data_IF_261267410161
#
_entry.id   IF_261267410161
#
_cell.length_a   1.000
_cell.length_b   1.000
_cell.length_c   1.000
_cell.angle_alpha   90.00
_cell.angle_beta   90.00
_cell.angle_gamma   90.00
#
_symmetry.space_group_name_H-M   'P 1'
#
loop_
_entity.id
_entity.type
_entity.pdbx_description
1 polymer ?
#
# COMPACT_ATOMS: atom_id res chain seq x y z
N UNK A 1 15.99 -18.10 11.61
CA UNK A 1 14.44 -18.36 11.21
C UNK A 1 14.63 -16.99 11.73
N UNK A 2 13.48 -16.05 11.34
CA UNK A 2 13.12 -14.98 11.61
C UNK A 2 12.10 -15.97 12.82
N UNK A 3 11.78 -14.93 13.71
CA UNK A 3 10.36 -15.10 15.11
C UNK A 3 9.37 -15.69 13.94
N UNK A 4 8.49 -16.31 14.01
CA UNK A 4 7.49 -16.56 13.81
C UNK A 4 6.32 -15.79 14.06
N UNK A 5 5.58 -15.34 13.26
CA UNK A 5 4.52 -13.84 13.20
C UNK A 5 3.84 -14.72 13.82
N UNK A 6 3.19 -14.42 15.27
CA UNK A 6 2.03 -14.78 15.66
C UNK A 6 1.23 -13.60 15.52
N UNK A 7 -0.20 -13.49 15.13
CA UNK A 7 -0.77 -12.57 14.86
C UNK A 7 -1.51 -12.59 16.22
N UNK A 8 -1.88 -12.10 17.21
CA UNK A 8 -2.23 -11.44 18.26
C UNK A 8 -4.15 -10.98 17.67
N UNK A 9 -4.92 -11.46 18.73
CA UNK A 9 -6.15 -11.39 18.50
C UNK A 9 -6.45 -9.90 18.74
N UNK A 10 -7.67 -9.08 17.70
CA UNK A 10 -7.22 -7.82 17.54
C UNK A 10 -8.06 -7.06 18.73
N UNK A 11 -8.73 -7.75 19.36
CA UNK A 11 -9.68 -7.23 20.97
C UNK A 11 -8.74 -7.75 21.65
N UNK A 12 -7.18 -7.81 21.88
CA UNK A 12 -6.24 -7.65 22.65
C UNK A 12 -5.62 -6.22 22.54
N UNK A 13 -5.69 -5.59 21.41
CA UNK A 13 -5.18 -4.64 21.25
C UNK A 13 -5.98 -3.44 21.60
N UNK A 14 -4.92 -2.70 22.59
CA UNK A 14 -5.62 -0.89 22.69
C UNK A 14 -5.31 -0.03 21.73
N UNK A 15 -6.34 0.27 20.45
CA UNK A 15 -5.61 0.85 19.28
C UNK A 15 -5.40 2.43 19.57
N UNK A 16 -6.49 2.38 20.59
CA UNK A 16 -5.90 4.41 20.72
C UNK A 16 -4.23 4.53 21.04
N UNK A 17 -4.07 3.61 22.45
CA UNK A 17 -2.76 3.73 23.03
C UNK A 17 -1.37 2.93 22.07
N UNK A 18 -1.75 2.21 20.83
CA UNK A 18 -1.15 1.70 19.72
C UNK A 18 -0.67 3.15 18.74
N UNK A 19 -1.70 3.69 18.42
CA UNK A 19 -2.00 5.00 17.58
C UNK A 19 -1.19 6.28 18.33
N UNK A 20 -1.46 6.55 19.34
CA UNK A 20 -0.71 7.79 20.12
C UNK A 20 0.66 7.12 20.38
N UNK A 21 1.37 6.08 20.44
CA UNK A 21 2.51 5.55 20.72
C UNK A 21 3.56 6.11 19.05
N UNK A 22 2.41 5.33 18.12
CA UNK A 22 3.36 5.88 16.37
C UNK A 22 3.41 7.51 16.59
N UNK A 23 2.26 8.52 16.96
CA UNK A 23 2.52 10.10 17.22
C UNK A 23 3.37 10.10 18.00
N UNK A 24 3.45 9.97 18.95
CA UNK A 24 4.80 10.13 20.43
C UNK A 24 6.10 10.33 20.04
N UNK A 25 5.86 8.88 19.04
CA UNK A 25 7.46 8.15 18.97
C UNK A 25 8.10 8.50 17.69
N UNK A 26 7.44 8.98 16.34
CA UNK A 26 8.18 8.78 14.79
C UNK A 26 7.82 10.29 15.05
N UNK A 27 8.91 11.21 14.62
CA UNK A 27 9.28 12.49 13.78
C UNK A 27 9.07 12.22 12.54
N UNK A 28 8.72 11.69 11.98
CA UNK A 28 8.19 11.23 10.38
C UNK A 28 6.79 10.67 10.20
N UNK A 29 6.18 11.67 8.88
CA UNK A 29 4.77 11.22 8.46
C UNK A 29 4.49 9.83 8.79
N UNK A 30 4.11 9.02 9.65
CA UNK A 30 3.10 8.38 9.32
C UNK A 30 2.11 7.68 8.18
N UNK A 31 1.97 6.57 7.97
CA UNK A 31 1.15 5.75 6.57
C UNK A 31 0.45 4.52 7.77
N UNK A 32 -0.99 4.96 8.05
CA UNK A 32 -1.46 3.81 8.74
C UNK A 32 -2.10 2.89 7.61
N UNK A 33 -1.54 1.24 7.33
CA UNK A 33 -2.55 0.48 6.79
C UNK A 33 -2.96 -0.63 7.59
N UNK A 34 -4.08 -1.12 7.30
CA UNK A 34 -4.61 -2.15 7.87
C UNK A 34 -5.32 -3.10 6.83
N UNK A 35 -4.40 -4.06 6.33
CA UNK A 35 -4.56 -4.94 4.64
C UNK A 35 -5.50 -5.80 5.63
N UNK A 36 -6.31 -6.14 4.87
CA UNK A 36 -7.44 -7.72 4.51
C UNK A 36 -6.25 -8.75 4.57
N UNK A 37 -6.63 -9.53 4.52
CA UNK A 37 -6.13 -11.39 4.34
C UNK A 37 -6.43 -11.60 2.71
N UNK A 38 -7.40 -11.18 2.08
CA UNK A 38 -7.89 -11.14 0.93
C UNK A 38 -7.51 -10.03 -0.34
N UNK A 39 -6.51 -9.57 0.47
CA UNK A 39 -5.10 -8.75 -0.40
C UNK A 39 -3.97 -8.71 0.13
N UNK A 40 -3.47 -9.88 0.71
CA UNK A 40 -2.24 -10.40 1.16
C UNK A 40 -2.03 -9.80 2.73
N UNK A 41 -3.08 -9.55 3.27
CA UNK A 41 -3.14 -9.11 4.58
C UNK A 41 -2.52 -9.76 5.74
N UNK A 42 -2.48 -9.38 6.74
CA UNK A 42 -2.22 -10.17 8.22
C UNK A 42 -3.69 -10.06 8.64
N UNK A 43 -4.20 -8.78 8.52
CA UNK A 43 -5.97 -8.78 9.68
C UNK A 43 -6.74 -9.53 9.57
N UNK A 44 -6.84 -10.60 10.36
CA UNK A 44 -7.35 -11.66 10.63
C UNK A 44 -9.09 -11.15 11.12
N UNK A 45 -9.59 -10.17 11.63
CA UNK A 45 -10.79 -9.61 12.32
C UNK A 45 -11.85 -9.35 11.04
N UNK A 46 -12.50 -8.82 11.37
CA UNK A 46 -13.91 -8.83 10.24
C UNK A 46 -13.63 -7.53 9.93
N UNK A 47 -14.56 -7.46 8.59
CA UNK A 47 -14.27 -6.13 7.44
C UNK A 47 -14.67 -4.14 8.66
N UNK A 48 -15.48 -4.53 9.57
CA UNK A 48 -16.22 -3.97 10.31
C UNK A 48 -15.35 -3.56 11.23
N UNK A 49 -14.58 -4.25 12.15
CA UNK A 49 -13.31 -4.33 12.55
C UNK A 49 -12.01 -3.35 12.06
N UNK A 50 -11.88 -3.77 10.87
CA UNK A 50 -10.75 -3.18 10.26
C UNK A 50 -11.59 -1.57 9.60
N UNK A 51 -12.39 -1.39 9.56
CA UNK A 51 -13.03 0.18 8.92
C UNK A 51 -12.95 1.05 10.41
N UNK A 52 -13.02 0.35 11.34
CA UNK A 52 -12.68 0.58 12.65
C UNK A 52 -11.86 1.04 13.30
N UNK A 53 -10.70 0.21 13.12
CA UNK A 53 -9.46 0.66 12.74
C UNK A 53 -8.87 1.87 12.01
N UNK A 54 -9.22 1.88 10.94
CA UNK A 54 -9.26 2.75 9.60
C UNK A 54 -9.49 4.31 10.39
N UNK A 55 -10.77 4.23 11.20
CA UNK A 55 -11.59 5.56 11.34
C UNK A 55 -10.88 6.06 12.32
N UNK A 56 -10.51 5.17 13.41
CA UNK A 56 -9.77 5.24 14.65
C UNK A 56 -8.25 6.16 14.09
N UNK A 57 -7.50 6.22 13.21
CA UNK A 57 -6.22 6.20 12.20
C UNK A 57 -6.53 7.84 12.35
N UNK A 58 -8.02 7.91 11.11
CA UNK A 58 -7.86 9.54 10.63
C UNK A 58 -8.34 10.16 11.57
N UNK A 59 -9.36 9.51 12.63
CA UNK A 59 -10.03 10.57 14.05
C UNK A 59 -8.40 11.08 14.58
N UNK A 60 -7.45 9.94 14.70
CA UNK A 60 -6.40 10.58 15.63
C UNK A 60 -5.12 11.65 14.82
N UNK A 61 -5.66 11.74 13.49
CA UNK A 61 -5.02 12.52 12.47
C UNK A 61 -3.70 11.73 12.19
N UNK A 62 -3.63 10.69 12.10
CA UNK A 62 -2.14 9.96 11.34
C UNK A 62 -2.13 10.88 9.49
N UNK A 63 -0.69 10.84 9.09
CA UNK A 63 -0.08 11.99 7.83
C UNK A 63 -1.27 11.30 6.76
N UNK A 64 -0.91 9.73 6.74
CA UNK A 64 -1.21 9.38 5.60
C UNK A 64 -2.50 7.95 5.94
N UNK A 65 -3.66 7.60 5.41
CA UNK A 65 -4.09 6.08 5.58
C UNK A 65 -4.12 5.60 4.20
N UNK A 66 -3.65 4.55 3.81
CA UNK A 66 -4.00 3.30 2.90
C UNK A 66 -5.63 2.83 2.79
N UNK A 67 -6.26 3.27 1.88
CA UNK A 67 -7.83 2.72 1.50
C UNK A 67 -7.82 1.76 0.20
N UNK A 68 -7.85 0.74 0.64
CA UNK A 68 -8.20 -0.33 -0.91
C UNK A 68 -9.46 0.44 -1.33
N UNK A 69 -9.51 0.19 -3.05
CA UNK A 69 -10.45 0.64 -3.55
C UNK A 69 -11.79 -0.47 -3.70
N UNK A 70 -11.41 -1.66 -3.06
CA UNK A 70 -12.49 -2.59 -2.73
C UNK A 70 -13.32 -2.98 -1.52
N UNK A 71 -13.08 -1.40 -0.98
CA UNK A 71 -13.85 -1.27 0.30
C UNK A 71 -15.49 -0.65 -0.28
N UNK A 72 -16.54 -1.20 0.48
CA UNK A 72 -17.72 -1.00 -0.03
C UNK A 72 -17.98 0.76 -0.26
N UNK A 73 -18.48 1.25 -1.28
CA UNK A 73 -18.21 2.56 -1.66
C UNK A 73 -18.82 3.60 -0.96
N UNK A 74 -19.92 3.47 -0.19
CA UNK A 74 -20.75 4.69 0.65
C UNK A 74 -19.33 4.30 2.02
N UNK A 75 -19.05 3.10 2.65
CA UNK A 75 -17.95 3.57 3.02
C UNK A 75 -16.71 3.89 3.42
N UNK A 76 -16.22 3.96 2.05
CA UNK A 76 -15.16 4.67 1.49
C UNK A 76 -15.15 5.98 1.44
N UNK A 77 -16.65 6.24 0.58
CA UNK A 77 -17.03 7.94 0.52
C UNK A 77 -16.85 8.44 2.27
N UNK A 78 -17.27 7.57 2.81
CA UNK A 78 -17.39 8.05 4.69
C UNK A 78 -16.32 8.58 4.69
N UNK A 79 -15.24 7.64 5.07
CA UNK A 79 -13.61 7.33 5.35
C UNK A 79 -13.07 8.49 4.37
N UNK A 80 -13.24 8.52 3.25
CA UNK A 80 -12.52 10.02 2.70
C UNK A 80 -13.22 11.20 2.94
N UNK A 81 -14.26 11.62 3.24
CA UNK A 81 -14.62 13.01 4.06
C UNK A 81 -13.94 12.78 5.49
N UNK A 82 -14.40 12.02 6.35
CA UNK A 82 -13.53 11.78 7.25
C UNK A 82 -12.10 12.59 7.24
N UNK A 83 -11.38 12.00 6.32
CA UNK A 83 -9.88 12.37 6.12
C UNK A 83 -9.62 13.45 5.61
N UNK A 84 -10.58 14.33 5.15
CA UNK A 84 -10.68 15.60 4.39
C UNK A 84 -10.20 16.31 5.40
N UNK A 85 -8.86 17.46 5.07
CA UNK A 85 -7.93 18.50 5.51
C UNK A 85 -7.47 17.90 6.69
N UNK A 86 -7.27 16.65 7.04
CA UNK A 86 -6.38 16.30 7.76
C UNK A 86 -5.24 14.84 8.03
N UNK A 87 -5.91 14.06 6.91
CA UNK A 87 -5.50 12.62 6.97
C UNK A 87 -5.22 12.78 5.19
N UNK A 88 -4.37 11.93 4.42
CA UNK A 88 -4.20 12.30 3.23
C UNK A 88 -4.28 10.59 2.74
N UNK A 89 -5.16 10.29 1.63
CA UNK A 89 -5.72 8.64 1.12
C UNK A 89 -4.55 8.42 0.23
N UNK A 90 -3.75 7.33 0.51
CA UNK A 90 -3.42 6.66 -0.47
C UNK A 90 -4.55 5.39 -1.18
N UNK A 91 -5.32 5.69 -2.27
CA UNK A 91 -6.02 4.58 -2.78
C UNK A 91 -5.86 3.32 -3.49
N UNK A 92 -5.48 2.14 -2.65
CA UNK A 92 -4.92 0.88 -2.95
C UNK A 92 -5.17 -0.34 -3.89
N UNK A 93 -4.83 -1.11 -4.39
CA UNK A 93 -4.98 -2.50 -4.82
C UNK A 93 -3.95 -3.68 -4.75
N UNK A 94 -4.26 -4.98 -4.58
CA UNK A 94 -3.33 -5.74 -4.27
C UNK A 94 -3.57 -7.47 -5.27
N UNK A 95 -3.38 -7.10 -6.47
CA UNK A 95 -4.05 -7.93 -6.86
C UNK A 95 -2.91 -9.78 -6.48
N UNK A 96 -3.42 -10.67 -6.50
CA UNK A 96 -2.66 -11.90 -6.65
C UNK A 96 -2.35 -12.68 -7.73
N UNK A 97 -2.70 -11.58 -8.55
CA UNK A 97 -2.74 -12.15 -10.02
C UNK A 97 -1.22 -11.81 -10.96
N UNK A 98 -0.82 -11.93 -11.61
CA UNK A 98 0.50 -11.14 -12.46
C UNK A 98 -0.45 -10.45 -13.62
N UNK A 99 0.05 -9.26 -13.95
CA UNK A 99 -0.31 -8.33 -14.92
C UNK A 99 -0.33 -8.73 -16.19
N UNK A 100 -1.30 -8.61 -16.77
CA UNK A 100 -1.63 -9.07 -18.36
C UNK A 100 -0.55 -8.31 -19.08
N UNK A 101 -0.72 -6.96 -19.17
CA UNK A 101 0.33 -6.39 -19.81
C UNK A 101 0.24 -4.63 -19.13
N UNK A 102 1.27 -3.89 -20.34
CA UNK A 102 1.47 -2.47 -18.92
C UNK A 102 0.14 -1.43 -19.24
N UNK A 103 -0.48 -1.80 -20.73
CA UNK A 103 -1.98 -0.83 -20.91
C UNK A 103 -3.04 -1.27 -19.51
N UNK A 104 -3.29 -2.54 -19.51
CA UNK A 104 -4.26 -2.57 -18.49
C UNK A 104 -4.10 -2.31 -17.15
N UNK A 105 -2.40 -1.57 -16.64
CA UNK A 105 -2.05 -1.55 -15.53
C UNK A 105 -2.49 0.06 -15.60
N UNK A 106 -1.90 0.74 -16.85
CA UNK A 106 -2.46 2.08 -16.74
C UNK A 106 -3.80 2.54 -16.63
N UNK A 107 -4.72 1.53 -17.27
CA UNK A 107 -6.24 1.91 -16.95
C UNK A 107 -6.40 1.61 -15.60
N UNK A 108 -6.25 0.76 -14.90
CA UNK A 108 -6.41 0.49 -13.65
C UNK A 108 -6.28 2.20 -12.61
N UNK A 109 -5.03 2.37 -12.94
CA UNK A 109 -4.40 3.78 -12.30
C UNK A 109 -5.33 4.62 -12.54
N UNK A 110 -5.34 4.70 -13.93
CA UNK A 110 -6.72 5.80 -14.53
C UNK A 110 -7.89 5.82 -14.05
N UNK A 111 -8.45 4.65 -13.85
CA UNK A 111 -9.75 4.18 -13.53
C UNK A 111 -9.93 4.54 -12.15
N UNK A 112 -9.06 4.55 -10.90
CA UNK A 112 -8.70 4.97 -9.95
C UNK A 112 -8.40 7.09 -9.84
N UNK A 113 -8.15 7.81 -10.37
CA UNK A 113 -8.15 8.76 -10.28
C UNK A 113 -8.67 9.39 -9.36
N UNK A 114 -9.63 9.65 -9.20
CA UNK A 114 -10.59 10.25 -7.79
C UNK A 114 -10.33 9.77 -6.50
N UNK A 115 -10.35 8.50 -6.31
CA UNK A 115 -9.94 7.58 -5.39
C UNK A 115 -8.63 7.88 -4.01
N UNK A 116 -7.76 8.62 -4.71
CA UNK A 116 -6.81 9.36 -3.22
C UNK A 116 -6.03 10.05 -3.84
N UNK A 117 -4.93 10.88 -2.91
CA UNK A 117 -4.13 11.58 -3.47
C UNK A 117 -2.77 10.91 -4.12
N UNK A 118 -2.24 9.42 -3.64
CA UNK A 118 -1.97 8.86 -4.61
C UNK A 118 -2.40 7.42 -4.66
N UNK A 119 -2.42 6.81 -6.16
CA UNK A 119 -2.78 6.05 -6.36
C UNK A 119 -1.53 4.72 -6.66
N UNK A 120 -1.82 3.42 -5.75
CA UNK A 120 -0.68 2.53 -5.16
C UNK A 120 -1.88 1.21 -5.96
N UNK A 121 -0.82 0.68 -7.15
CA UNK A 121 -1.20 -0.59 -7.26
C UNK A 121 -0.21 -1.82 -7.35
N UNK A 122 -0.37 -3.09 -6.66
CA UNK A 122 0.50 -3.85 -6.46
C UNK A 122 -0.14 -5.57 -7.40
N UNK A 123 0.75 -6.10 -7.58
CA UNK A 123 0.82 -7.27 -8.41
C UNK A 123 1.72 -8.25 -8.22
N UNK A 124 1.31 -9.35 -8.12
CA UNK A 124 2.40 -10.64 -8.21
C UNK A 124 3.14 -10.79 -9.40
N UNK A 125 4.30 -11.08 -9.21
CA UNK A 125 5.41 -11.76 -9.91
C UNK A 125 6.22 -12.55 -9.94
N UNK A 126 6.33 -13.05 -10.61
CA UNK A 126 6.72 -14.56 -11.00
C UNK A 126 8.64 -14.33 -11.45
N UNK A 127 9.16 -13.50 -11.92
CA UNK A 127 9.85 -12.98 -12.81
C UNK A 127 10.12 -11.50 -13.60
N UNK A 128 11.28 -12.25 -14.28
CA UNK A 128 11.36 -10.61 -15.28
C UNK A 128 10.11 -10.45 -16.33
N UNK A 129 9.50 -10.58 -16.79
CA UNK A 129 8.29 -10.32 -18.03
C UNK A 129 7.30 -9.55 -17.38
N UNK A 130 7.22 -10.14 -15.31
CA UNK A 130 5.99 -9.27 -15.19
C UNK A 130 6.33 -8.00 -14.38
N UNK A 131 7.96 -8.23 -13.88
CA UNK A 131 8.71 -6.84 -13.58
C UNK A 131 8.78 -5.97 -14.60
N UNK A 132 8.96 -6.38 -16.16
CA UNK A 132 9.06 -5.16 -17.15
C UNK A 132 7.35 -4.67 -17.85
N UNK A 133 6.77 -5.66 -16.95
CA UNK A 133 5.20 -4.92 -17.33
C UNK A 133 4.93 -3.55 -16.63
N UNK A 134 5.59 -3.76 -15.39
CA UNK A 134 5.32 -3.04 -14.03
C UNK A 134 5.69 -1.97 -14.25
N UNK A 135 6.97 -1.71 -14.63
CA UNK A 135 8.31 -0.95 -15.52
C UNK A 135 7.96 -0.37 -16.40
N UNK A 136 7.18 -1.14 -17.22
CA UNK A 136 6.64 -0.13 -18.73
C UNK A 136 5.28 0.75 -18.40
N UNK A 137 4.34 0.14 -17.82
CA UNK A 137 3.46 0.78 -16.88
C UNK A 137 4.33 2.08 -16.24
N UNK A 138 4.30 1.98 -15.38
CA UNK A 138 5.49 3.37 -14.50
C UNK A 138 6.32 3.96 -15.53
N UNK A 139 6.86 3.70 -16.47
CA UNK A 139 7.23 4.26 -17.90
C UNK A 139 6.28 5.64 -18.94
N UNK A 140 4.83 4.82 -19.17
CA UNK A 140 4.34 5.43 -19.11
C UNK A 140 3.72 6.25 -18.40
N UNK A 141 2.95 6.42 -17.64
CA UNK A 141 2.57 7.25 -16.54
C UNK A 141 3.71 8.45 -16.24
N UNK A 142 5.12 8.32 -16.13
CA UNK A 142 5.99 9.15 -15.26
C UNK A 142 6.18 10.86 -15.73
N UNK A 143 5.45 10.86 -16.85
CA UNK A 143 5.13 12.33 -17.40
C UNK A 143 3.51 12.87 -17.00
N UNK A 144 2.77 11.75 -16.50
CA UNK A 144 1.07 12.57 -15.77
C UNK A 144 0.75 12.95 -14.95
N UNK A 145 -0.25 13.18 -14.24
CA UNK A 145 -0.34 14.53 -13.33
C UNK A 145 -0.28 13.07 -12.29
N UNK A 146 -1.32 11.89 -12.42
CA UNK A 146 -1.44 11.29 -11.67
C UNK A 146 -0.27 10.81 -10.15
N UNK A 147 -0.46 11.17 -9.50
CA UNK A 147 0.48 10.60 -7.64
C UNK A 147 0.55 8.85 -8.27
N UNK A 148 1.71 8.16 -8.28
CA UNK A 148 1.83 6.75 -8.42
C UNK A 148 2.68 6.35 -7.84
N UNK A 149 2.15 4.52 -7.57
CA UNK A 149 2.91 3.54 -6.56
C UNK A 149 2.90 2.70 -7.04
N UNK A 150 3.62 2.15 -8.28
CA UNK A 150 3.19 0.58 -9.27
C UNK A 150 4.61 -0.17 -8.48
N UNK A 151 4.08 -1.34 -8.25
CA UNK A 151 5.17 -2.73 -7.12
C UNK A 151 4.73 -4.11 -7.74
N UNK A 152 5.58 -4.31 -7.64
CA UNK A 152 5.84 -6.03 -7.13
C UNK A 152 5.93 -6.91 -6.37
N UNK A 153 5.31 -7.75 -6.33
CA UNK A 153 5.26 -8.79 -4.86
C UNK A 153 5.77 -10.02 -5.22
N UNK A 154 7.42 -10.45 -5.36
CA UNK A 154 7.58 -11.44 -6.08
C UNK A 154 8.48 -11.04 -6.63
N UNK A 155 9.34 -12.12 -7.45
CA UNK A 155 10.54 -12.32 -8.33
C UNK A 155 10.17 -11.19 -9.09
N UNK A 156 11.42 -9.90 -9.40
CA UNK A 156 11.14 -8.96 -10.50
C UNK A 156 10.40 -7.57 -9.88
N UNK A 157 9.73 -7.97 -8.94
CA UNK A 157 9.14 -6.54 -8.34
C UNK A 157 9.67 -5.41 -7.86
N UNK A 158 10.96 -6.04 -7.36
CA UNK A 158 11.86 -5.24 -6.75
C UNK A 158 12.02 -3.83 -8.09
N UNK A 159 11.81 -3.52 -9.39
CA UNK A 159 12.41 -3.06 -10.23
C UNK A 159 12.06 -1.55 -10.17
N UNK A 160 10.54 -1.59 -9.86
CA UNK A 160 9.81 -0.19 -10.37
C UNK A 160 9.96 0.60 -8.74
N UNK A 161 10.63 -0.10 -7.40
CA UNK A 161 11.19 0.19 -6.29
C UNK A 161 12.43 0.83 -6.55
N UNK A 162 13.67 0.25 -7.18
CA UNK A 162 14.72 0.72 -7.59
C UNK A 162 14.69 1.65 -8.14
N UNK A 163 14.00 1.98 -9.16
CA UNK A 163 14.31 2.72 -10.64
C UNK A 163 13.10 4.07 -10.28
N UNK A 164 12.44 4.11 -8.79
CA UNK A 164 11.31 5.02 -8.72
C UNK A 164 11.62 6.26 -9.02
N UNK A 165 12.80 6.71 -8.54
CA UNK A 165 12.94 8.54 -8.97
C UNK A 165 13.08 8.43 -10.21
N UNK A 166 13.51 7.60 -11.34
CA UNK A 166 13.71 7.37 -12.77
C UNK A 166 12.45 7.40 -13.39
N UNK A 167 11.22 7.17 -12.76
CA UNK A 167 9.98 6.26 -12.95
C UNK A 167 8.73 7.81 -12.64
N UNK A 168 9.03 8.34 -11.41
CA UNK A 168 8.32 10.07 -11.00
C UNK A 168 7.33 8.51 -10.07
N UNK A 169 8.02 7.93 -9.46
CA UNK A 169 6.86 7.33 -8.36
C UNK A 169 7.23 8.13 -7.58
N UNK A 170 5.47 8.24 -6.86
CA UNK A 170 5.55 9.31 -5.33
C UNK A 170 5.76 8.72 -4.47
N UNK A 171 5.68 7.30 -4.32
CA UNK A 171 6.00 6.31 -2.95
C UNK A 171 6.21 4.97 -3.35
N UNK A 172 7.40 4.82 -2.76
CA UNK A 172 7.99 3.34 -2.30
C UNK A 172 8.01 2.58 -1.64
N UNK A 173 7.77 1.31 -1.24
CA UNK A 173 7.83 0.46 0.12
C UNK A 173 9.35 0.17 -0.05
N UNK A 174 9.89 0.22 0.95
CA UNK A 174 11.15 -0.52 1.43
C UNK A 174 10.68 -1.33 3.12
N UNK A 175 11.94 -2.14 3.47
CA UNK A 175 12.25 -2.27 4.72
C UNK A 175 13.51 -2.16 5.61
N UNK A 176 13.49 -2.47 6.90
CA UNK A 176 14.89 -1.98 7.40
C UNK A 176 14.99 -3.77 7.36
N UNK A 177 14.75 -4.68 7.12
CA UNK A 177 15.15 -6.06 7.27
C UNK A 177 16.43 -6.49 6.13
N UNK A 178 17.32 -6.84 6.83
CA UNK A 178 18.21 -7.78 6.26
C UNK A 178 18.22 -9.12 5.35
N UNK A 179 18.43 -9.43 3.95
CA UNK A 179 18.36 -10.42 4.13
C UNK A 179 18.10 -11.10 2.65
N UNK A 180 19.08 -12.07 2.03
CA UNK A 180 18.49 -12.32 0.53
C UNK A 180 17.79 -12.56 0.25
N UNK A 181 16.80 -12.96 0.69
CA UNK A 181 15.26 -13.14 0.31
C UNK A 181 14.30 -11.78 0.09
N UNK A 182 14.73 -10.56 0.21
CA UNK A 182 14.15 -9.60 0.07
C UNK A 182 13.49 -9.29 -1.81
N UNK A 183 14.76 -9.55 -2.55
CA UNK A 183 14.60 -9.24 -3.76
C UNK A 183 13.77 -10.54 -4.58
N UNK A 184 13.33 -11.61 -3.92
CA UNK A 184 12.70 -13.17 -4.28
C UNK A 184 11.04 -12.69 -3.66
N UNK A 185 10.92 -11.59 -2.72
CA UNK A 185 9.90 -10.97 -2.61
C UNK A 185 9.40 -10.09 -3.38
N UNK A 186 10.02 -9.16 -3.98
CA UNK A 186 10.35 -7.79 -4.55
C UNK A 186 10.39 -6.98 -3.67
N UNK A 187 10.94 -7.04 -2.60
CA UNK A 187 11.18 -5.94 -1.27
C UNK A 187 12.78 -5.44 -1.90
N UNK A 188 12.95 -4.29 -1.27
CA UNK A 188 14.59 -3.51 -1.43
C UNK A 188 14.19 -3.22 0.10
N UNK A 189 15.65 -3.26 0.82
CA UNK A 189 16.16 -2.85 1.53
C UNK A 189 16.71 -1.29 1.94
N UNK A 190 16.24 -0.28 3.13
CA UNK A 190 15.91 1.00 2.96
C UNK A 190 17.85 1.65 3.67
N UNK A 191 18.61 0.55 3.64
CA UNK A 191 19.98 1.19 4.33
C UNK A 191 20.74 0.68 3.40
#
# INVERSE_FOLDING_TARGET
>A
NPPEFIPQPFDSVDLAVALDAFKGGIDLPVVLTCRPDRQGGYFSGTEEQRIGVLRAAIESGVSWVDLEIDIKAATRKELMSMAEGKTRVIASTHSTDEPSNASEIVLDIEGMEASGEIIKVCYNTSGRNSGLKLFEAAWNLKDSQLKTSIMGMGAGGDWTRIHGPLLHQDLVYSTMESGSHLSSQGRINAS
#
